data_IF_921602650921
#
_entry.id   IF_921602650921
#
_cell.length_a   1.000
_cell.length_b   1.000
_cell.length_c   1.000
_cell.angle_alpha   90.00
_cell.angle_beta   90.00
_cell.angle_gamma   90.00
#
_symmetry.space_group_name_H-M   'P 1'
#
loop_
_entity.id
_entity.type
_entity.pdbx_description
1 polymer ?
#
# COMPACT_ATOMS: atom_id res chain seq x y z
N UNK A 1 -29.40 15.48 -22.91
CA UNK A 1 -29.23 14.05 -22.40
C UNK A 1 -28.73 14.35 -20.95
N UNK A 2 -29.16 13.83 -20.03
CA UNK A 2 -28.67 14.16 -18.20
C UNK A 2 -27.24 13.13 -18.21
N UNK A 3 -26.22 14.25 -17.75
CA UNK A 3 -25.02 13.42 -17.69
C UNK A 3 -24.91 12.99 -16.59
N UNK A 4 -25.14 11.69 -15.98
CA UNK A 4 -24.99 11.09 -14.52
C UNK A 4 -24.17 11.79 -13.48
N UNK A 5 -24.38 11.72 -11.96
CA UNK A 5 -23.60 12.60 -11.34
C UNK A 5 -22.41 12.02 -11.15
N UNK A 6 -21.94 10.31 -11.41
CA UNK A 6 -20.71 9.77 -11.64
C UNK A 6 -20.02 10.36 -13.01
N UNK A 7 -20.83 10.60 -13.74
CA UNK A 7 -20.29 10.88 -14.99
C UNK A 7 -19.49 12.80 -14.83
N UNK A 8 -20.26 13.40 -14.37
CA UNK A 8 -20.11 15.05 -13.74
C UNK A 8 -18.86 14.90 -12.65
N UNK A 9 -18.88 13.91 -11.65
CA UNK A 9 -17.47 14.13 -11.13
C UNK A 9 -16.56 13.22 -11.47
N UNK A 10 -16.36 12.23 -12.34
CA UNK A 10 -15.27 11.84 -13.09
C UNK A 10 -15.07 13.32 -13.56
N UNK A 11 -15.66 13.53 -15.14
CA UNK A 11 -15.46 15.11 -15.68
C UNK A 11 -14.76 16.21 -14.57
N UNK A 12 -15.08 16.04 -13.56
CA UNK A 12 -14.41 17.33 -12.80
C UNK A 12 -13.17 17.06 -12.21
N UNK A 13 -12.56 15.60 -12.14
CA UNK A 13 -11.65 15.38 -12.05
C UNK A 13 -10.92 15.08 -13.19
N UNK A 14 -11.13 15.23 -14.15
CA UNK A 14 -10.41 15.19 -15.45
C UNK A 14 -10.18 16.89 -15.74
N UNK A 15 -11.13 17.55 -15.61
CA UNK A 15 -10.87 19.41 -15.71
C UNK A 15 -9.27 19.39 -14.80
N UNK A 16 -9.37 18.76 -13.39
CA UNK A 16 -8.45 19.05 -12.75
C UNK A 16 -6.97 18.68 -13.16
N UNK A 17 -6.93 17.52 -13.59
CA UNK A 17 -6.02 16.78 -13.84
C UNK A 17 -5.12 17.12 -15.24
N UNK A 18 -6.36 17.91 -16.72
CA UNK A 18 -5.34 18.72 -17.43
C UNK A 18 -5.10 20.12 -17.15
N UNK A 19 -5.70 21.00 -16.05
CA UNK A 19 -5.18 21.78 -15.13
C UNK A 19 -4.28 22.14 -15.34
N UNK A 20 -3.45 20.84 -14.31
CA UNK A 20 -2.00 20.97 -13.55
C UNK A 20 -1.13 20.20 -14.64
N UNK A 21 -1.65 19.77 -15.92
CA UNK A 21 -0.97 19.36 -17.03
C UNK A 21 0.64 20.49 -17.38
N UNK A 22 0.32 21.29 -16.76
CA UNK A 22 1.76 22.25 -17.95
C UNK A 22 2.63 21.99 -16.42
N UNK A 23 2.72 21.60 -14.82
CA UNK A 23 3.44 21.39 -14.46
C UNK A 23 4.00 19.81 -14.41
N UNK A 24 2.92 18.66 -14.58
CA UNK A 24 3.64 17.51 -14.62
C UNK A 24 4.29 17.84 -16.00
N UNK A 25 4.67 18.78 -17.07
CA UNK A 25 5.33 18.49 -17.99
C UNK A 25 6.67 19.66 -17.53
N UNK A 26 6.48 20.69 -16.78
CA UNK A 26 7.94 21.18 -16.75
C UNK A 26 9.12 20.71 -16.39
N UNK A 27 9.04 19.74 -15.92
CA UNK A 27 10.60 18.84 -15.76
C UNK A 27 11.30 18.45 -17.42
N UNK A 28 10.03 17.72 -17.89
CA UNK A 28 10.24 16.96 -19.60
C UNK A 28 10.79 17.64 -20.81
N UNK A 29 10.11 19.30 -20.23
CA UNK A 29 9.84 20.42 -21.67
C UNK A 29 10.61 21.55 -20.95
N UNK A 30 11.66 21.46 -19.97
CA UNK A 30 12.50 22.17 -19.74
C UNK A 30 13.31 23.14 -20.71
N UNK A 31 14.11 22.35 -21.70
CA UNK A 31 14.35 23.35 -22.79
C UNK A 31 13.85 23.79 -23.95
N UNK A 32 12.67 23.44 -23.87
CA UNK A 32 11.57 24.33 -24.84
C UNK A 32 10.65 24.98 -24.38
N UNK A 33 10.58 26.17 -24.45
CA UNK A 33 9.54 27.24 -23.60
C UNK A 33 7.92 26.92 -24.32
N UNK A 34 7.31 26.12 -23.33
CA UNK A 34 5.91 25.43 -23.65
C UNK A 34 5.32 26.00 -23.32
N UNK A 35 3.42 27.19 -23.55
CA UNK A 35 2.72 27.08 -22.38
C UNK A 35 1.53 26.40 -23.31
N UNK A 36 0.53 25.82 -22.30
CA UNK A 36 -0.79 25.51 -22.46
C UNK A 36 -2.35 25.67 -22.12
N UNK A 37 -2.99 26.15 -22.80
CA UNK A 37 -4.14 26.52 -22.31
C UNK A 37 -5.34 25.19 -22.59
N UNK A 38 -6.03 25.33 -21.53
CA UNK A 38 -7.53 24.46 -22.32
C UNK A 38 -8.54 25.49 -22.74
N UNK A 39 -9.35 24.80 -23.04
CA UNK A 39 -10.92 25.13 -23.63
C UNK A 39 -11.71 24.03 -22.96
N UNK A 40 -13.14 24.04 -22.42
CA UNK A 40 -14.16 23.10 -21.77
C UNK A 40 -14.66 23.28 -22.57
N UNK A 41 -16.03 22.36 -23.01
CA UNK A 41 -17.34 21.86 -23.61
C UNK A 41 -17.36 20.33 -23.25
N UNK A 42 -18.86 20.42 -23.29
CA UNK A 42 -19.15 19.37 -22.54
C UNK A 42 -18.93 17.82 -23.62
N UNK A 43 -18.59 18.14 -24.91
CA UNK A 43 -18.37 16.75 -25.49
C UNK A 43 -16.83 16.89 -26.24
N UNK A 44 -15.88 17.67 -25.65
CA UNK A 44 -14.69 17.97 -26.52
C UNK A 44 -14.22 18.93 -25.64
N UNK A 45 -12.50 18.70 -25.15
CA UNK A 45 -11.79 19.34 -25.00
C UNK A 45 -10.52 19.55 -25.39
N UNK A 46 -10.58 21.09 -25.68
CA UNK A 46 -9.30 21.71 -26.10
C UNK A 46 -8.07 22.44 -25.85
N UNK A 47 -7.29 21.71 -26.28
CA UNK A 47 -5.86 22.21 -25.37
C UNK A 47 -4.82 22.86 -26.55
N UNK A 48 -4.66 24.03 -26.60
CA UNK A 48 -4.09 24.61 -27.74
C UNK A 48 -2.37 24.69 -26.64
N UNK A 49 -1.52 24.12 -27.25
CA UNK A 49 0.04 24.24 -27.26
C UNK A 49 0.93 25.57 -28.02
N UNK A 50 1.31 26.68 -27.45
CA UNK A 50 2.05 27.34 -27.76
C UNK A 50 3.48 27.34 -27.38
N UNK A 51 4.60 26.89 -28.89
CA UNK A 51 6.05 26.72 -28.52
C UNK A 51 6.70 28.30 -28.88
N UNK A 52 7.61 29.20 -28.28
CA UNK A 52 7.61 30.42 -27.29
C UNK A 52 6.80 31.42 -27.70
N UNK A 53 7.45 32.71 -26.71
CA UNK A 53 5.99 33.77 -26.42
C UNK A 53 5.75 34.75 -27.30
N UNK A 54 6.34 35.08 -28.40
CA UNK A 54 6.05 35.81 -30.09
C UNK A 54 5.27 34.53 -31.41
N UNK A 55 5.19 33.49 -31.25
CA UNK A 55 5.12 32.45 -32.02
C UNK A 55 2.92 32.98 -32.31
N UNK A 56 2.83 33.39 -33.34
CA UNK A 56 1.26 32.90 -33.69
C UNK A 56 1.14 31.19 -33.66
N UNK A 57 2.04 30.17 -33.53
CA UNK A 57 1.92 28.94 -34.14
C UNK A 57 1.36 27.79 -32.60
N UNK A 58 -0.06 28.38 -32.94
CA UNK A 58 -0.93 27.63 -32.00
C UNK A 58 -1.59 25.81 -32.70
N UNK A 59 -0.38 24.99 -31.91
CA UNK A 59 -0.82 23.64 -31.97
C UNK A 59 -2.14 23.30 -31.23
N UNK A 60 -3.32 22.68 -31.99
CA UNK A 60 -3.93 22.48 -31.44
C UNK A 60 -4.44 21.11 -30.92
N UNK A 61 -4.45 20.58 -29.67
CA UNK A 61 -4.96 19.11 -29.66
C UNK A 61 -6.66 19.19 -28.90
N UNK A 62 -7.43 18.31 -30.13
CA UNK A 62 -8.87 17.94 -29.30
C UNK A 62 -8.87 16.87 -28.84
N UNK A 63 -9.15 16.75 -27.55
CA UNK A 63 -9.83 15.36 -26.63
C UNK A 63 -11.14 15.48 -27.25
N UNK A 64 -11.90 14.81 -27.93
CA UNK A 64 -12.93 13.98 -27.67
C UNK A 64 -13.55 13.08 -26.88
N UNK A 65 -14.64 13.48 -26.37
CA UNK A 65 -14.94 12.30 -25.05
C UNK A 65 -16.67 12.20 -25.97
N UNK A 66 -16.40 10.59 -26.63
CA UNK A 66 -17.94 10.26 -26.65
C UNK A 66 -17.80 9.09 -26.19
N UNK A 67 -19.32 9.46 -25.06
CA UNK A 67 -19.88 7.94 -24.19
C UNK A 67 -18.77 7.06 -23.76
N UNK A 68 -17.93 7.87 -22.44
CA UNK A 68 -16.85 6.80 -22.22
C UNK A 68 -15.49 6.07 -22.90
N UNK A 69 -15.45 6.76 -24.18
CA UNK A 69 -14.27 6.35 -24.55
C UNK A 69 -13.41 8.04 -25.32
N UNK A 70 -12.03 7.87 -25.29
CA UNK A 70 -11.68 8.91 -25.78
C UNK A 70 -10.62 8.90 -26.88
N UNK A 71 -10.71 10.05 -27.82
CA UNK A 71 -10.25 9.81 -28.87
C UNK A 71 -9.15 11.58 -28.98
N UNK A 72 -7.57 10.91 -29.21
CA UNK A 72 -6.81 12.71 -29.36
C UNK A 72 -6.42 12.22 -30.48
N UNK A 73 -7.04 13.84 -31.14
CA UNK A 73 -6.46 14.62 -32.33
C UNK A 73 -5.83 16.01 -32.60
N UNK A 74 -4.35 15.34 -32.56
CA UNK A 74 -3.06 16.94 -32.53
C UNK A 74 -3.24 16.89 -34.18
N UNK A 75 -3.80 18.57 -33.92
CA UNK A 75 -4.26 19.41 -35.18
C UNK A 75 -2.97 20.81 -35.46
N UNK A 76 -1.87 20.23 -36.41
CA UNK A 76 -0.69 21.31 -37.05
C UNK A 76 -1.61 22.02 -38.02
N UNK A 77 -1.26 23.10 -37.99
CA UNK A 77 -2.07 24.07 -39.42
C UNK A 77 -0.31 23.75 -40.35
N UNK A 78 -1.19 24.11 -41.51
CA UNK A 78 -0.13 22.92 -42.42
C UNK A 78 0.89 24.45 -42.90
N UNK A 79 0.52 25.12 -42.73
CA UNK A 79 1.83 26.65 -42.32
C UNK A 79 2.72 26.61 -41.31
N UNK A 80 2.83 25.70 -40.64
CA UNK A 80 3.61 25.51 -39.17
C UNK A 80 4.79 23.96 -39.35
N UNK A 81 5.52 24.87 -39.55
CA UNK A 81 6.80 23.74 -39.53
C UNK A 81 7.90 23.29 -38.16
N UNK A 82 8.06 22.60 -37.59
CA UNK A 82 8.30 22.29 -36.50
C UNK A 82 9.59 21.47 -36.35
N UNK A 83 10.50 22.46 -35.77
CA UNK A 83 11.64 21.48 -35.21
C UNK A 83 12.05 20.05 -34.74
N UNK A 84 13.14 19.83 -34.96
CA UNK A 84 13.51 18.12 -34.16
C UNK A 84 13.05 18.19 -32.14
N UNK A 85 13.17 19.48 -31.64
CA UNK A 85 12.78 19.46 -30.21
C UNK A 85 11.58 19.74 -30.15
N UNK A 86 10.90 20.86 -30.89
CA UNK A 86 9.23 20.72 -30.90
C UNK A 86 8.46 19.42 -31.07
N UNK A 87 9.14 18.48 -32.30
CA UNK A 87 8.51 17.35 -32.34
C UNK A 87 8.49 16.50 -31.40
N UNK A 88 9.84 16.47 -30.66
CA UNK A 88 10.25 15.84 -29.30
C UNK A 88 9.27 15.93 -28.17
N UNK A 89 9.30 17.52 -27.92
CA UNK A 89 8.60 17.53 -26.82
C UNK A 89 6.47 17.30 -27.55
N UNK A 90 5.90 17.76 -28.57
CA UNK A 90 4.50 17.19 -28.87
C UNK A 90 4.85 15.78 -28.55
N UNK A 91 5.29 14.86 -28.63
CA UNK A 91 5.40 13.31 -28.78
C UNK A 91 5.45 13.02 -27.04
N UNK A 92 6.05 13.92 -26.35
CA UNK A 92 5.78 14.16 -24.94
C UNK A 92 4.72 14.50 -24.06
N UNK A 93 3.98 15.57 -24.96
CA UNK A 93 2.70 16.03 -24.19
C UNK A 93 1.71 15.01 -24.73
N UNK A 94 1.32 14.26 -26.25
CA UNK A 94 0.71 13.35 -26.78
C UNK A 94 0.61 12.11 -25.67
N UNK A 95 1.96 11.96 -25.22
CA UNK A 95 1.79 10.96 -24.39
C UNK A 95 1.41 10.72 -23.41
N UNK A 96 1.54 11.69 -22.47
CA UNK A 96 1.15 12.13 -21.21
C UNK A 96 -0.49 12.29 -21.23
N UNK A 97 -1.36 13.03 -21.93
CA UNK A 97 -2.51 13.32 -22.17
C UNK A 97 -2.95 11.78 -22.56
N UNK A 98 -2.43 10.68 -23.28
CA UNK A 98 -3.16 9.51 -23.93
C UNK A 98 -3.04 8.56 -22.70
N UNK A 99 -1.74 8.72 -21.83
CA UNK A 99 -1.91 7.81 -20.08
C UNK A 99 -3.05 8.56 -19.77
N UNK A 100 -2.60 9.95 -19.33
CA UNK A 100 -4.07 10.42 -18.14
C UNK A 100 -5.60 10.05 -18.72
N UNK A 101 -5.79 9.90 -19.98
CA UNK A 101 -7.25 9.51 -20.46
C UNK A 101 -7.42 8.01 -20.31
N UNK A 102 -6.36 7.22 -20.80
CA UNK A 102 -6.44 5.90 -20.56
C UNK A 102 -6.34 5.53 -18.89
N UNK A 103 -5.80 6.23 -18.09
CA UNK A 103 -6.19 6.56 -16.55
C UNK A 103 -7.83 6.41 -15.93
N UNK A 104 -8.58 7.41 -17.21
CA UNK A 104 -9.90 7.59 -16.74
C UNK A 104 -10.63 7.06 -17.46
N UNK A 105 -10.48 6.23 -18.64
CA UNK A 105 -11.11 5.61 -19.31
C UNK A 105 -11.33 4.16 -18.20
N UNK A 106 -10.42 3.92 -17.66
CA UNK A 106 -10.08 2.34 -16.83
C UNK A 106 -10.98 2.66 -15.43
N UNK A 107 -11.29 4.18 -14.82
CA UNK A 107 -11.83 4.40 -13.93
C UNK A 107 -13.40 4.20 -14.25
N UNK A 108 -14.00 5.21 -15.81
CA UNK A 108 -14.75 4.90 -16.03
C UNK A 108 -15.88 3.77 -16.12
N UNK A 109 -14.84 2.79 -17.06
CA UNK A 109 -14.98 1.52 -17.04
C UNK A 109 -15.29 0.34 -16.11
N UNK A 110 -14.48 1.17 -14.83
CA UNK A 110 -15.10 0.23 -13.24
C UNK A 110 -16.12 1.05 -12.56
N UNK A 111 -16.69 2.37 -13.21
CA UNK A 111 -18.10 2.59 -13.01
C UNK A 111 -19.10 2.23 -13.44
N UNK A 112 -19.08 1.23 -14.85
CA UNK A 112 -20.72 0.41 -14.81
C UNK A 112 -20.39 -0.01 -13.65
N UNK A 113 -21.82 -0.86 -13.82
CA UNK A 113 -22.59 -1.50 -12.80
C UNK A 113 -22.20 -3.38 -13.50
N UNK A 114 -21.11 -3.90 -13.09
CA UNK A 114 -20.79 -4.77 -13.33
C UNK A 114 -21.36 -5.81 -12.16
N UNK A 115 -22.68 -6.25 -12.89
CA UNK A 115 -23.27 -7.27 -12.42
C UNK A 115 -21.97 -8.40 -12.23
N UNK A 116 -21.93 -8.59 -11.59
CA UNK A 116 -20.72 -9.43 -11.07
C UNK A 116 -19.55 -8.67 -10.01
N UNK A 117 -20.49 -8.46 -8.18
CA UNK A 117 -19.72 -8.18 -7.56
C UNK A 117 -18.44 -8.67 -7.24
N UNK A 118 -17.10 -8.34 -8.24
CA UNK A 118 -15.87 -8.86 -6.74
C UNK A 118 -15.45 -8.39 -5.47
N UNK A 119 -16.28 -8.84 -4.75
CA UNK A 119 -15.70 -9.19 -3.45
C UNK A 119 -14.64 -10.06 -3.24
N UNK A 120 -13.43 -10.22 -2.40
CA UNK A 120 -12.49 -10.61 -2.68
C UNK A 120 -11.45 -10.77 -3.85
N UNK A 121 -10.99 -9.51 -4.32
CA UNK A 121 -9.99 -10.15 -4.88
C UNK A 121 -8.21 -9.48 -3.91
N UNK A 122 -7.86 -10.50 -3.44
CA UNK A 122 -6.31 -11.04 -3.30
C UNK A 122 -6.94 -12.06 -2.03
N UNK A 123 -6.68 -13.33 -2.90
CA UNK A 123 -5.44 -14.37 -2.41
C UNK A 123 -3.92 -13.79 -2.15
N UNK A 124 -3.84 -13.43 -1.48
CA UNK A 124 -2.47 -12.75 -1.27
C UNK A 124 -1.39 -14.43 -0.89
N UNK A 125 -1.18 -14.95 -1.77
CA UNK A 125 -0.75 -16.36 -1.55
C UNK A 125 0.71 -15.39 -0.91
N UNK A 126 1.17 -15.44 0.37
CA UNK A 126 2.04 -14.78 1.01
C UNK A 126 3.25 -16.12 0.96
N UNK A 127 4.10 -16.61 -0.16
CA UNK A 127 4.96 -17.47 -0.02
C UNK A 127 5.14 -18.47 0.29
N UNK A 128 6.22 -19.57 -0.23
CA UNK A 128 5.69 -21.20 -0.16
C UNK A 128 6.03 -21.55 1.55
N UNK A 129 6.69 -20.90 2.29
CA UNK A 129 7.59 -21.81 3.60
C UNK A 129 6.78 -20.83 4.63
N UNK A 130 6.07 -20.29 4.69
CA UNK A 130 4.60 -20.02 5.88
C UNK A 130 3.71 -20.43 5.23
N UNK A 131 2.92 -21.93 6.18
CA UNK A 131 1.57 -22.17 5.32
C UNK A 131 0.54 -21.15 5.17
N UNK A 132 0.06 -21.40 3.69
CA UNK A 132 -0.69 -20.97 3.35
C UNK A 132 -1.34 -20.12 3.94
N UNK A 133 -1.55 -18.24 3.67
CA UNK A 133 -2.55 -17.44 4.74
C UNK A 133 -2.97 -17.23 3.54
N UNK A 134 -4.69 -16.91 3.92
CA UNK A 134 -5.83 -16.14 3.07
C UNK A 134 -6.27 -15.16 3.50
N UNK A 135 -6.37 -13.97 2.69
CA UNK A 135 -6.85 -12.91 3.55
C UNK A 135 -8.73 -12.37 3.02
N UNK A 136 -9.14 -12.92 3.93
CA UNK A 136 -10.59 -12.16 3.85
C UNK A 136 -11.20 -11.21 4.04
N UNK A 137 -11.34 -10.04 2.93
CA UNK A 137 -11.35 -8.79 3.35
C UNK A 137 -13.16 -9.06 3.53
N UNK A 138 -13.82 -8.44 4.60
CA UNK A 138 -14.91 -8.32 4.81
C UNK A 138 -16.01 -6.95 5.18
N UNK A 139 -15.02 -5.77 5.20
CA UNK A 139 -15.19 -4.28 5.18
C UNK A 139 -14.63 -3.67 4.39
N UNK A 140 -14.93 -2.56 4.28
CA UNK A 140 -14.01 -1.32 3.85
C UNK A 140 -14.62 0.11 4.64
N UNK A 141 -15.27 -0.19 5.32
CA UNK A 141 -15.59 0.68 6.30
C UNK A 141 -14.29 0.69 7.56
N UNK A 142 -14.04 1.80 8.41
CA UNK A 142 -12.96 1.44 9.33
C UNK A 142 -13.61 2.59 10.15
N UNK A 143 -12.92 2.90 11.32
CA UNK A 143 -13.15 4.07 12.21
C UNK A 143 -11.97 4.83 12.17
N UNK A 144 -11.52 4.45 11.46
CA UNK A 144 -9.88 5.08 11.60
C UNK A 144 -9.46 6.16 10.01
N UNK A 145 -8.61 7.38 9.68
CA UNK A 145 -8.79 7.42 8.98
C UNK A 145 -7.06 7.25 7.93
N UNK A 146 -6.23 6.47 8.38
CA UNK A 146 -4.63 6.45 8.91
C UNK A 146 -4.10 6.77 7.85
N UNK A 147 -2.89 7.24 7.52
CA UNK A 147 -2.30 8.17 6.93
C UNK A 147 -1.75 7.23 5.94
N UNK A 148 -0.88 6.32 6.28
CA UNK A 148 -0.30 5.45 5.49
C UNK A 148 -1.55 4.07 4.60
N UNK A 149 -2.86 4.61 5.33
CA UNK A 149 -3.84 3.27 5.18
C UNK A 149 -3.93 3.07 3.00
N UNK A 150 -3.47 1.73 2.82
CA UNK A 150 -3.75 1.54 1.61
C UNK A 150 -4.44 0.67 1.08
N UNK A 151 -5.69 0.32 2.39
CA UNK A 151 -6.91 -0.08 1.57
C UNK A 151 -7.68 0.83 1.33
N UNK A 152 -8.60 0.35 0.29
CA UNK A 152 -9.73 1.22 -0.52
C UNK A 152 -10.44 1.36 0.31
N UNK A 153 -11.39 2.11 1.18
CA UNK A 153 -11.94 2.73 2.15
C UNK A 153 -13.17 2.89 1.45
N UNK A 154 -13.54 2.97 0.06
CA UNK A 154 -14.43 3.51 -0.89
C UNK A 154 -15.64 2.46 -0.88
N UNK A 155 -14.93 1.35 -0.57
CA UNK A 155 -16.19 -0.23 -0.43
C UNK A 155 -17.39 -0.02 0.24
N UNK A 156 -17.96 -1.14 -0.29
CA UNK A 156 -18.85 -1.69 0.77
C UNK A 156 -18.69 -2.80 2.14
N UNK A 157 -19.63 -2.81 3.34
CA UNK A 157 -19.84 -3.72 3.72
C UNK A 157 -20.24 -4.93 3.17
N UNK A 158 -19.25 -6.13 3.18
CA UNK A 158 -20.24 -7.37 2.53
C UNK A 158 -21.20 -8.49 3.17
N UNK A 159 -21.97 -8.46 2.89
CA UNK A 159 -23.03 -9.66 3.18
C UNK A 159 -22.32 -11.04 3.40
N UNK A 160 -23.55 -11.85 4.61
CA UNK A 160 -22.83 -12.84 4.76
C UNK A 160 -23.22 -13.80 3.27
N UNK A 161 -23.96 -13.86 2.46
CA UNK A 161 -23.97 -15.09 1.30
C UNK A 161 -22.37 -14.16 0.18
N UNK A 162 -21.90 -13.38 0.75
CA UNK A 162 -20.99 -13.02 -0.39
C UNK A 162 -19.66 -13.52 0.70
N UNK A 163 -20.02 -13.94 1.54
CA UNK A 163 -18.66 -14.14 2.42
C UNK A 163 -18.46 -15.82 2.36
N UNK A 164 -19.92 -16.54 2.46
CA UNK A 164 -20.09 -17.72 2.19
C UNK A 164 -19.40 -18.22 0.73
N UNK A 165 -20.20 -17.91 -0.13
CA UNK A 165 -19.40 -17.82 -1.22
C UNK A 165 -17.93 -17.80 -1.79
N UNK A 166 -17.31 -16.63 -1.18
CA UNK A 166 -16.06 -16.21 -1.18
C UNK A 166 -15.27 -17.67 0.02
N UNK A 167 -15.45 -17.85 1.53
CA UNK A 167 -15.14 -19.05 2.18
C UNK A 167 -15.57 -20.70 1.31
N UNK A 168 -16.22 -20.95 0.68
CA UNK A 168 -16.86 -21.72 -0.53
C UNK A 168 -15.23 -22.30 -1.81
N UNK A 169 -15.47 -20.94 -2.37
CA UNK A 169 -14.48 -20.66 -3.07
C UNK A 169 -12.91 -20.94 -2.66
N UNK A 170 -12.72 -21.29 -1.37
CA UNK A 170 -10.93 -22.06 -0.84
C UNK A 170 -11.38 -23.38 -0.56
N UNK A 171 -9.85 -24.04 -1.10
CA UNK A 171 -9.68 -25.25 -1.05
C UNK A 171 -10.25 -26.05 0.06
N UNK A 172 -11.00 -26.80 0.05
CA UNK A 172 -11.53 -27.19 1.50
C UNK A 172 -10.29 -28.39 2.25
N UNK A 173 -9.48 -28.77 1.58
CA UNK A 173 -8.47 -29.95 1.73
C UNK A 173 -7.06 -28.50 2.48
N UNK A 174 -7.09 -27.54 1.79
CA UNK A 174 -5.73 -26.39 2.16
C UNK A 174 -6.43 -25.74 3.74
N UNK A 175 -7.80 -25.75 3.98
CA UNK A 175 -8.13 -25.02 5.12
C UNK A 175 -7.94 -25.27 6.57
N UNK A 176 -7.63 -26.24 6.76
CA UNK A 176 -7.50 -26.63 7.73
C UNK A 176 -5.85 -26.55 8.28
N UNK A 177 -4.51 -26.35 7.80
CA UNK A 177 -3.73 -26.09 7.74
C UNK A 177 -3.24 -24.66 7.12
N UNK A 178 -4.32 -24.09 6.74
CA UNK A 178 -4.28 -22.57 6.37
C UNK A 178 -4.04 -21.42 7.14
N UNK A 179 -3.96 -20.36 7.48
CA UNK A 179 -4.50 -19.16 8.18
C UNK A 179 -5.36 -18.16 7.50
N UNK A 180 -6.63 -18.22 7.26
CA UNK A 180 -7.90 -17.54 7.56
C UNK A 180 -7.59 -16.48 7.99
N UNK A 181 -7.17 -15.00 7.34
CA UNK A 181 -6.91 -13.94 7.69
C UNK A 181 -8.09 -13.02 7.28
N UNK A 182 -9.05 -12.76 8.41
CA UNK A 182 -9.95 -11.75 8.36
C UNK A 182 -9.73 -10.12 8.62
N UNK A 183 -9.67 -9.59 7.25
CA UNK A 183 -9.29 -8.27 7.32
C UNK A 183 -10.42 -7.09 6.39
N UNK A 184 -9.81 -5.95 6.15
CA UNK A 184 -10.50 -5.18 5.69
C UNK A 184 -10.39 -3.41 6.25
N UNK A 185 -11.46 -2.51 6.09
CA UNK A 185 -10.81 -1.48 6.73
C UNK A 185 -10.64 -1.52 8.06
N UNK A 186 -11.73 -1.40 9.02
CA UNK A 186 -12.16 -2.10 10.23
C UNK A 186 -12.90 -3.44 10.73
N UNK A 187 -12.36 -4.45 10.56
CA UNK A 187 -13.48 -5.82 10.84
C UNK A 187 -14.33 -5.74 12.11
N UNK A 188 -13.69 -5.34 13.17
CA UNK A 188 -14.51 -5.17 14.11
C UNK A 188 -15.68 -4.20 14.36
N UNK A 189 -15.97 -3.19 13.19
CA UNK A 189 -17.14 -2.62 12.91
C UNK A 189 -18.12 -3.55 12.34
N UNK A 190 -17.85 -4.81 11.85
CA UNK A 190 -18.68 -5.07 11.12
C UNK A 190 -19.62 -5.84 12.49
N UNK A 191 -21.21 -5.77 11.83
CA UNK A 191 -22.02 -6.12 12.70
C UNK A 191 -22.40 -7.63 12.69
N UNK A 192 -21.88 -8.63 12.03
CA UNK A 192 -21.94 -9.62 11.91
C UNK A 192 -20.54 -10.55 11.99
N UNK A 193 -19.38 -9.85 12.73
CA UNK A 193 -18.43 -10.46 12.78
C UNK A 193 -17.92 -11.84 13.20
N UNK A 194 -18.99 -11.72 14.07
CA UNK A 194 -18.81 -12.84 15.34
C UNK A 194 -19.76 -14.46 14.30
N UNK A 195 -20.85 -14.32 13.96
CA UNK A 195 -21.16 -14.85 12.42
C UNK A 195 -20.34 -15.76 11.62
N UNK A 196 -19.42 -14.48 11.26
CA UNK A 196 -18.29 -14.77 9.99
C UNK A 196 -17.23 -15.55 10.78
N UNK A 197 -16.95 -15.43 11.74
CA UNK A 197 -15.95 -16.26 12.50
C UNK A 197 -16.34 -17.99 12.85
N UNK A 198 -17.64 -17.71 13.47
CA UNK A 198 -18.48 -18.92 13.44
C UNK A 198 -18.30 -19.78 11.90
N UNK A 199 -18.79 -19.15 11.25
CA UNK A 199 -18.64 -20.11 9.51
C UNK A 199 -17.54 -20.07 9.19
N UNK A 200 -16.67 -19.48 9.46
CA UNK A 200 -14.95 -19.88 9.36
C UNK A 200 -14.65 -20.83 9.93
N UNK A 201 -14.78 -21.07 11.12
CA UNK A 201 -14.73 -22.66 11.81
C UNK A 201 -15.68 -23.46 11.32
N UNK A 202 -16.61 -23.57 11.21
CA UNK A 202 -17.76 -24.59 10.45
C UNK A 202 -17.35 -25.26 9.07
N UNK A 203 -16.82 -23.84 8.57
CA UNK A 203 -15.85 -24.50 7.26
C UNK A 203 -14.70 -25.09 7.24
N UNK A 204 -14.09 -25.23 8.31
CA UNK A 204 -12.84 -26.18 8.78
C UNK A 204 -11.69 -24.93 8.89
N UNK A 205 -11.71 -24.14 9.35
CA UNK A 205 -10.64 -23.49 9.37
C UNK A 205 -10.13 -23.42 10.72
N UNK A 206 -8.96 -23.82 10.96
CA UNK A 206 -8.40 -23.94 12.25
C UNK A 206 -7.57 -23.09 13.00
N UNK A 207 -6.88 -22.16 11.97
CA UNK A 207 -6.62 -21.36 12.08
C UNK A 207 -7.11 -19.90 11.86
N UNK A 208 -7.72 -18.96 12.46
CA UNK A 208 -8.26 -17.54 12.32
C UNK A 208 -7.38 -16.02 13.39
N UNK A 209 -7.10 -15.31 12.19
CA UNK A 209 -6.10 -14.35 12.31
C UNK A 209 -7.66 -12.88 12.31
N UNK A 210 -7.43 -12.01 13.11
CA UNK A 210 -8.15 -10.73 12.81
C UNK A 210 -6.74 -9.66 12.94
N UNK A 211 -7.04 -9.05 11.77
CA UNK A 211 -6.51 -8.16 11.35
C UNK A 211 -7.18 -6.47 11.97
N UNK A 212 -6.67 -5.80 12.77
CA UNK A 212 -7.68 -5.03 13.39
C UNK A 212 -7.10 -4.12 14.20
N UNK A 213 -7.27 -2.53 14.26
CA UNK A 213 -6.84 -1.53 15.22
C UNK A 213 -7.04 -1.58 16.33
N UNK A 214 -8.11 -2.74 17.17
CA UNK A 214 -8.12 -3.04 18.36
C UNK A 214 -8.66 -1.92 19.36
N UNK A 215 -9.51 -0.63 18.80
CA UNK A 215 -10.28 -0.14 19.20
C UNK A 215 -11.86 -0.70 19.87
N UNK A 216 -12.24 -1.28 19.10
CA UNK A 216 -13.78 -1.62 19.48
C UNK A 216 -13.37 -2.76 20.25
N UNK A 217 -12.25 -3.27 20.65
CA UNK A 217 -11.77 -4.19 21.33
C UNK A 217 -11.55 -4.26 22.84
N UNK A 218 -11.71 -2.72 23.06
CA UNK A 218 -11.89 -1.97 24.35
C UNK A 218 -12.77 -2.52 25.30
N UNK A 219 -14.04 -2.65 24.34
CA UNK A 219 -15.15 -3.57 25.28
C UNK A 219 -14.79 -5.45 25.61
N UNK A 220 -14.29 -5.69 26.98
CA UNK A 220 -13.76 -7.20 26.99
C UNK A 220 -15.03 -8.33 26.43
N UNK A 221 -16.00 -7.87 26.61
CA UNK A 221 -16.98 -8.82 26.10
C UNK A 221 -17.37 -9.21 24.36
N UNK A 222 -16.65 -8.37 23.83
CA UNK A 222 -16.34 -8.54 22.29
C UNK A 222 -15.22 -9.24 22.22
N UNK A 223 -14.41 -9.25 23.10
CA UNK A 223 -13.28 -10.31 22.86
C UNK A 223 -13.22 -11.38 23.15
N UNK A 224 -14.37 -11.62 24.35
CA UNK A 224 -14.55 -13.23 25.10
C UNK A 224 -15.16 -13.79 24.21
N UNK A 225 -16.36 -12.77 23.23
CA UNK A 225 -17.26 -13.68 22.55
C UNK A 225 -16.73 -14.25 21.15
N UNK A 226 -15.50 -13.71 20.50
CA UNK A 226 -14.68 -14.13 19.43
C UNK A 226 -13.98 -15.48 19.88
N UNK A 227 -13.62 -15.69 21.24
CA UNK A 227 -12.75 -16.78 21.78
C UNK A 227 -11.35 -16.88 21.08
N UNK A 228 -11.21 -18.06 21.10
CA UNK A 228 -9.23 -18.02 21.35
C UNK A 228 -9.16 -17.94 19.70
N UNK A 229 -8.00 -16.39 19.32
CA UNK A 229 -7.96 -16.40 17.47
C UNK A 229 -6.30 -16.24 17.68
N UNK A 230 -5.48 -15.94 16.72
CA UNK A 230 -4.61 -14.76 16.59
C UNK A 230 -5.03 -13.49 16.06
N UNK A 231 -4.33 -12.35 16.66
CA UNK A 231 -4.56 -11.25 16.58
C UNK A 231 -3.87 -10.48 16.01
N UNK A 232 -3.48 -9.80 15.09
CA UNK A 232 -2.80 -9.24 14.02
C UNK A 232 -3.16 -7.54 14.36
N UNK A 233 -2.62 -6.78 15.26
CA UNK A 233 -2.72 -5.57 15.95
C UNK A 233 -2.46 -4.33 15.41
N UNK A 234 -2.67 -3.34 14.49
CA UNK A 234 -2.22 -2.24 14.11
C UNK A 234 -1.91 -1.02 15.40
N UNK A 235 -0.79 -0.84 15.55
CA UNK A 235 -0.51 -0.22 16.66
C UNK A 235 0.83 0.48 16.58
N UNK A 236 0.89 1.61 16.61
CA UNK A 236 2.21 2.32 15.37
C UNK A 236 2.72 3.12 16.46
N UNK A 237 2.37 3.74 17.76
CA UNK A 237 2.68 4.58 18.21
C UNK A 237 2.58 4.44 20.10
N UNK A 238 3.34 4.54 20.83
CA UNK A 238 3.23 4.17 22.01
C UNK A 238 2.82 5.75 22.93
N UNK A 239 3.39 6.71 21.67
CA UNK A 239 2.97 8.29 22.33
C UNK A 239 1.46 8.57 22.21
N UNK A 240 0.64 9.20 22.47
CA UNK A 240 -1.18 9.13 22.17
C UNK A 240 -1.29 10.22 21.13
N UNK A 241 -0.30 11.44 21.49
CA UNK A 241 -0.45 12.15 19.93
C UNK A 241 -0.24 12.18 18.75
N UNK A 242 1.07 11.47 18.63
CA UNK A 242 1.44 10.56 17.64
C UNK A 242 0.78 9.97 16.86
N UNK A 243 -0.07 8.80 17.93
CA UNK A 243 -0.96 7.61 17.44
C UNK A 243 -1.72 8.36 16.63
N UNK A 244 -2.96 9.39 17.32
CA UNK A 244 -3.87 9.88 17.14
C UNK A 244 -3.12 10.72 15.57
N UNK A 245 -2.52 11.62 15.36
CA UNK A 245 -1.97 11.70 14.32
C UNK A 245 -2.36 11.00 13.39
N UNK A 246 -1.26 9.68 13.25
CA UNK A 246 -1.28 8.45 12.43
C UNK A 246 -2.27 8.16 11.84
N UNK A 247 -3.38 7.82 13.15
CA UNK A 247 -4.74 7.03 12.63
C UNK A 247 -5.44 8.00 11.74
N UNK A 248 -5.28 9.47 12.20
CA UNK A 248 -6.52 10.33 12.27
C UNK A 248 -7.47 10.33 12.97
N UNK A 249 -7.67 10.06 14.15
CA UNK A 249 -8.69 9.71 15.26
C UNK A 249 -8.03 10.81 16.14
N UNK A 250 -8.72 10.75 17.42
CA UNK A 250 -8.61 11.79 18.70
C UNK A 250 -9.17 10.57 19.48
N UNK A 251 -8.25 10.78 20.77
CA UNK A 251 -8.21 9.95 21.67
C UNK A 251 -8.62 8.54 21.62
N UNK A 252 -8.34 7.94 20.25
CA UNK A 252 -8.40 6.20 20.52
C UNK A 252 -7.33 5.94 21.20
N UNK A 253 -5.67 6.33 21.56
CA UNK A 253 -5.02 5.85 21.86
C UNK A 253 -5.50 4.96 23.09
N UNK A 254 -6.00 4.95 24.09
CA UNK A 254 -6.63 4.93 25.19
C UNK A 254 -7.35 3.51 24.89
N UNK A 255 -8.45 3.31 23.90
CA UNK A 255 -9.51 2.34 23.83
C UNK A 255 -8.75 1.38 22.99
N UNK A 256 -7.26 1.25 22.04
CA UNK A 256 -6.51 0.98 21.76
C UNK A 256 -5.86 0.02 22.40
N UNK A 257 -5.12 0.51 23.19
CA UNK A 257 -4.73 -0.20 24.72
C UNK A 257 -5.31 -0.92 25.78
N UNK A 258 -6.48 -0.79 25.86
CA UNK A 258 -6.98 -1.15 26.26
C UNK A 258 -7.66 -2.65 25.84
N UNK A 259 -8.09 -2.39 24.40
CA UNK A 259 -8.42 -3.74 23.35
C UNK A 259 -7.24 -4.65 23.65
N UNK A 260 -6.14 -4.02 23.46
CA UNK A 260 -4.99 -5.09 23.70
C UNK A 260 -4.41 -6.05 24.60
N UNK A 261 -5.32 -4.95 26.08
CA UNK A 261 -4.78 -5.44 27.10
C UNK A 261 -6.00 -6.63 27.51
N UNK A 262 -7.28 -6.22 26.61
CA UNK A 262 -8.25 -7.25 26.98
C UNK A 262 -8.15 -8.45 25.90
N UNK A 263 -7.11 -8.28 25.00
CA UNK A 263 -7.06 -9.47 24.05
C UNK A 263 -5.68 -10.70 25.02
N UNK A 264 -5.01 -9.78 25.68
CA UNK A 264 -3.88 -10.57 26.64
C UNK A 264 -4.56 -11.19 27.42
N UNK A 265 -5.64 -10.50 28.31
CA UNK A 265 -5.93 -11.37 29.40
C UNK A 265 -7.23 -11.71 28.94
N UNK A 266 -7.34 -12.43 28.14
CA UNK A 266 -8.84 -13.47 27.74
C UNK A 266 -7.84 -14.68 27.48
N UNK A 267 -7.00 -14.54 27.30
CA UNK A 267 -6.08 -15.81 27.69
C UNK A 267 -6.27 -16.83 26.25
N UNK A 268 -5.00 -17.64 26.00
CA UNK A 268 -5.48 -18.48 24.70
C UNK A 268 -4.94 -17.76 23.42
N UNK A 269 -4.85 -16.84 23.13
CA UNK A 269 -4.83 -15.75 22.43
C UNK A 269 -3.54 -15.63 21.58
N UNK A 270 -2.80 -15.23 20.44
CA UNK A 270 -1.83 -14.98 20.36
C UNK A 270 -1.91 -13.63 19.55
N UNK A 271 -1.02 -13.03 19.79
CA UNK A 271 -0.67 -11.72 19.86
C UNK A 271 0.75 -10.97 19.09
N UNK A 272 0.11 -10.52 18.04
CA UNK A 272 1.51 -10.00 17.08
C UNK A 272 1.14 -7.88 16.78
N UNK A 273 1.95 -7.05 17.22
CA UNK A 273 1.64 -6.27 17.15
C UNK A 273 1.98 -5.67 15.72
N UNK A 274 1.71 -4.89 14.88
CA UNK A 274 1.98 -4.51 13.77
C UNK A 274 2.68 -2.80 13.64
N UNK A 275 3.75 -2.91 13.37
CA UNK A 275 4.20 -1.38 13.14
C UNK A 275 4.34 -0.78 11.90
N UNK A 276 4.22 -0.59 11.12
CA UNK A 276 4.26 0.33 10.12
C UNK A 276 5.10 1.75 10.60
N UNK A 277 6.39 1.38 10.04
CA UNK A 277 7.13 2.68 9.95
C UNK A 277 7.43 3.72 8.73
N UNK A 278 7.29 4.85 9.39
CA UNK A 278 7.30 5.56 8.59
C UNK A 278 7.72 7.23 8.93
N UNK A 279 8.30 7.88 8.27
CA UNK A 279 9.07 9.40 9.00
C UNK A 279 8.71 10.05 10.07
N UNK A 280 7.23 9.81 10.58
CA UNK A 280 7.07 10.40 11.88
C UNK A 280 7.47 9.48 13.02
N UNK A 281 7.88 8.08 12.95
CA UNK A 281 7.65 6.88 13.75
C UNK A 281 9.04 6.35 14.18
N UNK A 282 9.80 6.57 12.88
CA UNK A 282 10.91 5.80 13.00
C UNK A 282 11.39 5.48 14.35
N UNK A 283 11.69 7.02 14.77
CA UNK A 283 13.27 7.59 15.64
C UNK A 283 12.39 7.30 17.03
N UNK A 284 11.16 6.61 17.32
CA UNK A 284 10.34 6.50 18.45
C UNK A 284 10.18 5.17 18.62
N UNK A 285 10.52 3.88 17.57
CA UNK A 285 10.70 2.85 18.06
C UNK A 285 11.28 2.27 19.15
N UNK A 286 12.03 2.30 19.28
CA UNK A 286 12.48 2.13 20.43
C UNK A 286 11.73 2.51 21.75
N UNK A 287 11.31 2.76 22.17
CA UNK A 287 10.71 3.44 23.13
C UNK A 287 9.33 2.80 22.98
N UNK A 288 8.77 2.68 21.71
CA UNK A 288 7.72 1.37 21.46
C UNK A 288 7.72 0.06 21.84
N UNK A 289 9.53 -0.08 22.11
CA UNK A 289 9.24 -1.65 22.34
C UNK A 289 9.16 -1.51 23.53
N UNK A 290 9.76 -0.62 24.60
CA UNK A 290 10.18 -0.05 25.72
C UNK A 290 8.24 -0.48 26.54
N UNK A 291 7.47 0.40 25.76
CA UNK A 291 6.19 0.50 26.31
C UNK A 291 5.55 -0.99 25.71
N UNK A 292 5.60 -1.65 24.45
CA UNK A 292 5.00 -2.86 24.84
C UNK A 292 5.62 -4.14 25.55
N UNK A 293 6.61 -4.01 25.77
CA UNK A 293 7.60 -4.69 26.75
C UNK A 293 6.55 -4.44 28.06
N UNK A 294 6.39 -3.45 28.87
CA UNK A 294 5.85 -3.20 29.76
C UNK A 294 4.47 -3.98 29.49
N UNK A 295 3.66 -3.52 28.62
CA UNK A 295 2.33 -3.61 28.35
C UNK A 295 1.73 -5.32 28.18
N UNK A 296 3.01 -6.06 27.55
CA UNK A 296 2.64 -7.41 27.14
C UNK A 296 2.33 -8.19 28.97
N UNK A 297 3.79 -8.27 29.84
CA UNK A 297 3.52 -8.57 30.97
C UNK A 297 2.55 -9.07 31.59
N UNK A 298 2.41 -10.53 31.85
CA UNK A 298 3.13 -11.53 31.81
C UNK A 298 3.26 -12.41 30.19
N UNK A 299 2.19 -11.76 29.74
CA UNK A 299 1.73 -12.58 28.42
C UNK A 299 3.09 -12.04 27.31
N UNK A 300 3.06 -13.33 26.29
CA UNK A 300 3.85 -13.12 24.69
C UNK A 300 3.34 -12.35 24.21
N UNK A 301 3.87 -11.48 23.60
CA UNK A 301 3.33 -10.57 22.25
C UNK A 301 4.33 -10.66 20.93
N UNK A 302 4.21 -11.09 20.23
CA UNK A 302 5.28 -11.15 18.65
C UNK A 302 5.34 -9.44 17.91
N UNK A 303 6.40 -8.99 17.12
CA UNK A 303 5.95 -7.86 16.28
C UNK A 303 6.85 -7.94 15.15
N UNK A 304 5.84 -7.44 14.24
CA UNK A 304 5.96 -7.46 13.03
C UNK A 304 6.21 -5.77 12.36
N UNK A 305 7.52 -5.64 11.90
CA UNK A 305 8.22 -4.41 11.26
C UNK A 305 7.34 -4.38 9.96
N UNK A 306 6.32 -3.76 9.85
CA UNK A 306 5.72 -2.90 8.17
C UNK A 306 6.62 -1.67 7.37
N UNK A 307 7.66 -1.96 6.26
CA UNK A 307 7.76 -0.99 5.47
C UNK A 307 6.63 -0.41 4.65
N UNK A 308 6.34 0.98 4.82
CA UNK A 308 5.39 1.64 4.12
C UNK A 308 5.32 1.52 2.97
N UNK A 309 3.97 0.77 2.31
CA UNK A 309 3.55 0.66 0.92
C UNK A 309 3.05 1.87 0.44
N UNK A 310 3.96 2.58 0.00
CA UNK A 310 3.34 3.61 -0.99
C UNK A 310 2.15 3.98 -2.22
N UNK A 311 2.35 2.34 -2.82
CA UNK A 311 1.01 1.57 -4.38
C UNK A 311 -0.18 2.13 -3.20
N UNK A 312 -0.70 2.86 -3.64
CA UNK A 312 -2.60 3.21 -3.35
C UNK A 312 -2.57 4.20 -2.30
N UNK A 313 -1.56 4.95 -2.13
CA UNK A 313 -1.72 6.07 -1.21
C UNK A 313 -2.74 7.49 -1.58
N UNK A 314 -3.91 7.00 -1.38
CA UNK A 314 -4.81 8.39 -1.98
C UNK A 314 -5.29 9.23 -1.20
N UNK A 315 -4.58 9.02 0.25
CA UNK A 315 -4.44 9.96 1.57
C UNK A 315 -3.89 9.99 2.66
N UNK A 316 -2.29 10.53 1.85
CA UNK A 316 -1.72 11.11 3.34
C UNK A 316 -0.39 12.11 2.20
N UNK A 317 0.31 12.68 2.79
CA UNK A 317 1.67 13.98 3.25
C UNK A 317 2.30 12.67 2.67
N UNK A 318 3.72 13.60 2.62
CA UNK A 318 5.24 12.80 2.28
C UNK A 318 5.63 11.53 3.25
N UNK A 319 4.58 10.66 3.95
CA UNK A 319 5.03 9.58 5.02
C UNK A 319 6.21 9.06 4.69
N UNK A 320 7.07 8.79 3.76
CA UNK A 320 8.31 7.83 3.44
C UNK A 320 9.33 7.93 4.18
N UNK A 321 9.98 7.03 4.48
CA UNK A 321 11.43 7.29 5.12
C UNK A 321 12.46 7.11 4.57
N UNK A 322 13.62 7.56 4.48
CA UNK A 322 14.77 6.67 3.51
C UNK A 322 15.02 5.80 4.30
N UNK A 323 15.54 4.30 4.31
CA UNK A 323 15.70 3.26 4.77
C UNK A 323 17.17 3.31 5.46
N UNK A 324 18.12 3.88 5.05
CA UNK A 324 19.56 4.40 5.63
C UNK A 324 19.28 5.34 6.92
N UNK A 325 18.27 6.27 6.93
CA UNK A 325 18.39 6.96 8.06
C UNK A 325 17.14 6.12 9.14
N UNK A 326 16.09 5.45 8.49
CA UNK A 326 15.33 4.52 9.74
C UNK A 326 15.87 3.30 10.29
N UNK A 327 17.15 2.63 9.89
CA UNK A 327 17.83 1.67 9.96
C UNK A 327 18.41 2.11 11.34
N UNK A 328 19.04 3.19 11.86
CA UNK A 328 19.74 2.63 13.38
C UNK A 328 18.26 2.34 14.30
N UNK A 329 17.54 2.97 14.23
CA UNK A 329 16.20 2.74 15.33
C UNK A 329 15.54 1.56 15.08
N UNK A 330 15.55 1.52 13.85
CA UNK A 330 15.39 -0.15 13.54
C UNK A 330 16.39 -1.25 14.29
N UNK A 331 17.61 -1.41 13.82
CA UNK A 331 18.10 -1.84 15.20
C UNK A 331 18.68 -1.68 16.52
N UNK A 332 18.16 -0.96 17.09
CA UNK A 332 18.14 -0.79 18.19
C UNK A 332 16.93 -1.15 19.02
N UNK A 333 15.83 -1.25 18.11
CA UNK A 333 14.52 -2.03 18.80
C UNK A 333 14.58 -3.39 18.50
N UNK A 334 15.16 -3.84 17.52
CA UNK A 334 15.48 -5.28 17.61
C UNK A 334 16.20 -5.79 18.69
N UNK A 335 17.07 -4.90 18.79
CA UNK A 335 18.44 -5.29 20.09
C UNK A 335 17.37 -5.09 21.80
N UNK A 336 16.61 -4.30 21.37
CA UNK A 336 15.74 -4.18 22.61
C UNK A 336 14.62 -5.74 22.39
N UNK A 337 13.99 -6.17 21.53
CA UNK A 337 13.33 -6.98 21.44
C UNK A 337 13.96 -8.12 21.82
N UNK A 338 15.14 -8.70 21.19
CA UNK A 338 16.35 -9.73 21.48
C UNK A 338 16.29 -9.66 23.24
N UNK A 339 16.84 -8.48 23.90
CA UNK A 339 17.13 -8.62 25.32
C UNK A 339 15.62 -8.54 26.38
N UNK A 340 14.60 -8.52 25.73
CA UNK A 340 13.43 -8.61 26.54
C UNK A 340 12.36 -9.98 26.17
N UNK A 341 13.09 -10.57 25.25
CA UNK A 341 12.18 -12.09 25.14
C UNK A 341 10.98 -11.58 24.05
N UNK A 342 11.09 -10.50 23.38
CA UNK A 342 9.60 -10.08 22.10
C UNK A 342 10.58 -11.05 21.11
N UNK A 343 9.01 -11.89 20.50
CA UNK A 343 9.69 -12.21 19.16
C UNK A 343 9.30 -11.05 18.24
N UNK A 344 10.21 -11.42 17.37
CA UNK A 344 9.88 -10.77 15.92
C UNK A 344 9.78 -11.47 14.86
N UNK A 345 8.68 -11.30 14.26
CA UNK A 345 8.16 -11.98 12.83
C UNK A 345 9.26 -11.45 11.88
N UNK A 346 9.51 -12.66 11.31
CA UNK A 346 10.42 -12.47 10.25
C UNK A 346 10.25 -11.48 8.98
N UNK A 347 11.12 -10.71 8.55
CA UNK A 347 11.27 -9.95 7.61
C UNK A 347 11.15 -10.58 6.42
N UNK A 348 9.65 -10.94 5.65
CA UNK A 348 9.17 -11.19 4.56
C UNK A 348 7.96 -10.47 4.04
N UNK A 349 7.94 -10.96 2.48
CA UNK A 349 6.71 -10.41 1.77
C UNK A 349 6.61 -9.23 1.20
N UNK A 350 5.75 -8.76 0.92
CA UNK A 350 5.63 -7.31 0.48
C UNK A 350 5.70 -6.48 1.71
N UNK A 351 5.54 -6.24 2.64
CA UNK A 351 5.68 -5.17 3.41
C UNK A 351 7.04 -5.26 4.31
N UNK A 352 7.95 -6.06 3.68
CA UNK A 352 9.21 -6.74 4.71
C UNK A 352 9.96 -5.44 4.09
N UNK A 353 10.96 -4.91 5.71
CA UNK A 353 12.12 -4.17 5.08
C UNK A 353 13.34 -4.98 4.84
N UNK A 354 13.96 -4.41 4.00
CA UNK A 354 15.24 -4.86 2.92
C UNK A 354 16.21 -5.82 4.10
N UNK A 355 16.43 -6.66 4.18
CA UNK A 355 17.55 -7.48 4.96
C UNK A 355 18.50 -6.47 5.20
N UNK A 356 19.32 -6.21 4.28
CA UNK A 356 20.76 -5.41 4.21
C UNK A 356 20.33 -4.04 5.23
N UNK A 357 19.53 -3.75 5.82
CA UNK A 357 18.98 -2.79 6.42
C UNK A 357 19.33 -3.13 7.82
N UNK A 358 18.98 -4.41 8.51
CA UNK A 358 19.40 -4.98 9.81
C UNK A 358 20.89 -5.28 10.00
N UNK A 359 21.46 -5.34 11.08
CA UNK A 359 22.61 -5.64 11.25
C UNK A 359 22.72 -7.03 11.81
N UNK A 360 21.75 -8.26 12.00
CA UNK A 360 21.81 -9.30 11.59
C UNK A 360 20.73 -9.74 10.93
N UNK A 361 20.89 -9.99 9.55
CA UNK A 361 19.94 -10.21 8.56
C UNK A 361 19.65 -11.71 8.89
N UNK A 362 20.75 -12.75 8.89
CA UNK A 362 19.96 -14.32 9.28
C UNK A 362 19.21 -14.86 10.33
N UNK A 363 19.13 -13.73 11.23
CA UNK A 363 18.31 -14.07 12.41
C UNK A 363 17.03 -13.45 11.65
N UNK A 364 16.87 -12.91 11.17
CA UNK A 364 14.76 -12.24 10.57
C UNK A 364 14.75 -12.68 9.16
N UNK A 365 15.51 -13.87 8.50
CA UNK A 365 15.08 -13.85 7.39
C UNK A 365 13.99 -14.94 7.62
N UNK A 366 13.12 -14.69 6.72
CA UNK A 366 12.35 -15.68 6.40
C UNK A 366 12.23 -16.91 5.84
N UNK A 367 11.78 -18.10 5.81
CA UNK A 367 12.35 -19.64 5.37
C UNK A 367 12.18 -19.59 3.82
N UNK A 368 11.13 -19.10 3.61
CA UNK A 368 10.25 -19.18 2.17
C UNK A 368 11.29 -18.13 1.23
N UNK A 369 11.33 -18.63 -0.08
CA UNK A 369 11.78 -17.72 -1.46
C UNK A 369 10.66 -17.22 -2.09
N UNK A 370 11.28 -15.86 -2.41
CA UNK A 370 9.69 -15.45 -3.29
C UNK A 370 10.19 -15.41 -4.49
N UNK A 371 9.11 -15.46 -5.68
CA UNK A 371 9.40 -15.30 -6.92
C UNK A 371 9.77 -14.07 -7.20
N UNK A 372 10.78 -13.41 -8.38
CA UNK A 372 11.48 -12.56 -7.88
C UNK A 372 10.96 -11.81 -9.66
N UNK A 373 10.10 -12.41 -10.36
CA UNK A 373 9.40 -11.67 -11.36
C UNK A 373 9.15 -10.52 -11.82
N UNK A 374 8.29 -9.77 -10.64
CA UNK A 374 7.67 -8.71 -10.68
C UNK A 374 8.84 -7.75 -10.06
N UNK A 375 9.90 -8.56 -9.47
CA UNK A 375 11.44 -7.29 -9.58
C UNK A 375 11.88 -6.95 -10.36
N UNK A 376 11.90 -5.29 -10.45
CA UNK A 376 13.01 -4.93 -10.96
C UNK A 376 14.50 -4.75 -10.54
N UNK A 377 15.46 -4.68 -11.09
CA UNK A 377 16.76 -4.91 -11.21
C UNK A 377 17.35 -3.49 -11.81
N UNK A 378 17.39 -3.29 -11.42
CA UNK A 378 18.29 -1.78 -12.37
C UNK A 378 18.86 -0.26 -10.96
N UNK A 379 19.41 0.42 -11.40
CA UNK A 379 20.49 2.11 -10.63
C UNK A 379 19.76 2.59 -10.21
N UNK A 380 19.06 3.00 -11.73
CA UNK A 380 17.73 4.11 -11.65
C UNK A 380 16.39 3.75 -12.14
N UNK A 381 15.38 4.59 -11.60
CA UNK A 381 13.75 4.58 -11.55
C UNK A 381 13.54 5.58 -12.41
N UNK A 382 13.98 6.76 -12.84
CA UNK A 382 13.28 7.81 -13.44
C UNK A 382 12.34 7.44 -14.11
N UNK A 383 11.20 7.97 -14.17
CA UNK A 383 10.33 7.27 -15.21
C UNK A 383 9.64 5.96 -15.41
N UNK A 384 9.79 5.45 -14.00
CA UNK A 384 9.11 3.62 -14.16
C UNK A 384 7.36 3.41 -13.43
N UNK A 385 7.00 3.10 -14.16
CA UNK A 385 5.30 2.68 -13.20
C UNK A 385 6.11 2.51 -12.29
N UNK A 386 4.64 3.48 -11.29
CA UNK A 386 5.07 2.97 -9.74
C UNK A 386 4.29 1.83 -8.71
N UNK A 387 4.00 0.85 -9.66
CA UNK A 387 4.06 -0.90 -9.47
C UNK A 387 5.13 -1.02 -9.83
N UNK A 388 4.79 -2.45 -8.60
CA UNK A 388 5.76 -3.48 -8.47
C UNK A 388 7.49 -3.56 -7.17
N UNK A 389 8.46 -4.23 -7.23
CA UNK A 389 9.30 -4.01 -6.29
C UNK A 389 10.36 -3.52 -7.27
N UNK A 390 11.24 -3.28 -6.53
CA UNK A 390 12.54 -2.29 -6.92
C UNK A 390 14.03 -3.07 -6.04
N UNK A 391 15.38 -3.34 -6.94
CA UNK A 391 16.76 -3.56 -6.25
C UNK A 391 17.31 -3.09 -7.08
N UNK A 392 18.58 -2.76 -7.01
CA UNK A 392 19.94 -2.70 -7.58
C UNK A 392 20.41 -3.62 -7.94
N UNK A 393 20.57 -3.44 -9.43
CA UNK A 393 21.78 -4.60 -10.31
C UNK A 393 22.47 -5.44 -9.23
N UNK A 394 23.63 -4.67 -8.23
CA UNK A 394 24.55 -4.91 -7.35
C UNK A 394 23.42 -6.35 -6.26
N UNK A 395 22.56 -6.29 -6.47
CA UNK A 395 21.57 -7.24 -5.46
C UNK A 395 21.42 -8.84 -6.39
N UNK A 396 21.68 -8.59 -7.65
CA UNK A 396 21.61 -10.11 -8.08
C UNK A 396 22.65 -11.06 -7.45
N UNK A 397 23.41 -10.32 -6.68
CA UNK A 397 24.82 -11.13 -6.01
C UNK A 397 24.80 -11.28 -4.60
N UNK A 398 23.48 -10.78 -4.02
CA UNK A 398 23.35 -10.92 -2.19
C UNK A 398 22.87 -12.40 -2.24
N UNK A 399 23.43 -12.81 -0.81
CA UNK A 399 23.34 -14.00 -0.32
C UNK A 399 21.46 -14.05 0.13
N UNK A 400 20.78 -13.15 0.14
CA UNK A 400 19.46 -13.18 0.45
C UNK A 400 19.05 -12.46 -0.66
N UNK A 401 19.22 -12.63 -1.80
CA UNK A 401 18.27 -12.02 -3.08
C UNK A 401 17.16 -12.75 -3.16
N UNK A 402 16.87 -14.44 -3.09
CA UNK A 402 15.80 -15.03 -3.13
C UNK A 402 14.78 -14.83 -2.16
N UNK A 403 15.15 -14.66 -1.01
CA UNK A 403 14.49 -14.37 0.52
C UNK A 403 13.96 -12.69 0.59
N UNK A 404 14.40 -11.41 -0.13
CA UNK A 404 14.21 -10.28 0.20
C UNK A 404 13.61 -9.53 -1.29
N UNK A 405 11.91 -8.85 -1.23
CA UNK A 405 11.83 -8.47 -2.25
C UNK A 405 12.39 -7.11 -2.83
N UNK A 406 13.56 -6.14 -1.93
CA UNK A 406 13.77 -5.67 -2.12
C UNK A 406 12.81 -4.45 -1.48
N UNK A 407 12.10 -3.05 -2.13
CA UNK A 407 11.57 -2.05 -1.86
C UNK A 407 10.24 -1.96 -2.49
N UNK A 408 9.26 -1.18 -2.60
CA UNK A 408 8.29 -0.75 -3.49
C UNK A 408 9.27 0.27 -4.48
N UNK A 409 8.24 0.05 -5.63
CA UNK A 409 9.21 1.29 -6.95
C UNK A 409 8.84 2.90 -6.63
N UNK A 410 8.10 2.76 -5.93
CA UNK A 410 7.84 4.28 -5.72
C UNK A 410 8.57 5.04 -4.49
N UNK A 411 8.89 3.75 -3.54
CA UNK A 411 10.41 4.37 -2.97
C UNK A 411 11.81 4.70 -3.51
N UNK A 412 11.92 4.41 -4.81
CA UNK A 412 12.95 4.04 -5.82
C UNK A 412 13.11 4.92 -6.09
N UNK A 413 11.93 4.96 -6.76
CA UNK A 413 11.92 6.99 -7.44
C UNK A 413 12.04 7.80 -6.34
N UNK A 414 11.43 7.83 -4.89
CA UNK A 414 11.73 8.89 -3.96
C UNK A 414 13.30 9.04 -3.58
N UNK A 415 13.79 7.72 -3.02
CA UNK A 415 15.01 7.76 -2.06
C UNK A 415 16.61 7.20 -3.05
N UNK A 416 15.70 6.45 -3.95
CA UNK A 416 16.75 5.68 -4.57
C UNK A 416 17.01 4.48 -4.08
N UNK A 417 17.92 4.33 -4.80
CA UNK A 417 18.36 2.31 -4.14
C UNK A 417 19.67 2.44 -3.76
N UNK A 418 20.15 3.48 -3.39
CA UNK A 418 21.70 3.41 -3.14
C UNK A 418 21.93 2.98 -1.49
N UNK A 419 21.23 3.28 -0.54
CA UNK A 419 21.40 2.37 0.92
C UNK A 419 21.10 1.35 0.36
N UNK A 420 20.87 0.61 -0.30
CA UNK A 420 20.73 -1.09 -0.90
C UNK A 420 21.81 -1.95 -0.54
N UNK A 421 22.55 -2.37 -0.18
CA UNK A 421 23.53 -3.31 -0.53
C UNK A 421 23.52 -4.64 -0.29
N UNK A 422 24.14 -5.51 -1.06
CA UNK A 422 24.11 -7.07 -1.39
C UNK A 422 25.07 -7.32 0.09
N UNK A 423 24.26 -8.47 0.84
CA UNK A 423 24.60 -8.64 1.55
C UNK A 423 25.85 -10.04 1.11
N UNK A 424 26.60 -10.24 1.84
CA UNK A 424 27.84 -11.03 0.98
C UNK A 424 27.95 -12.37 1.95
N UNK A 425 28.76 -13.56 1.93
CA UNK A 425 29.21 -14.21 3.01
C UNK A 425 30.19 -13.54 3.19
N UNK A 426 30.40 -13.47 4.52
CA UNK A 426 31.75 -13.43 5.37
C UNK A 426 32.64 -14.17 5.40
N UNK A 427 34.00 -13.86 4.26
CA UNK A 427 34.96 -15.21 4.96
C UNK A 427 35.11 -15.49 5.97
N UNK A 428 34.86 -16.10 6.36
CA UNK A 428 35.46 -16.83 8.01
C UNK A 428 37.05 -16.49 7.34
N UNK A 429 38.05 -15.93 8.57
CA UNK A 429 39.02 -15.86 8.54
C UNK A 429 40.17 -17.37 8.28
N UNK A 430 40.97 -17.76 7.66
CA UNK A 430 41.41 -18.92 7.83
C UNK A 430 42.06 -19.54 9.00
N UNK A 431 41.24 -20.05 9.91
CA UNK A 431 41.85 -20.75 11.15
C UNK A 431 43.17 -20.69 11.53
#
# INVERSE_FOLDING_TARGET
MEVSLAERTHFASLVDAFERLPILLRAPLEKVQCSMRSDWKPDYIRTKVCFHKDSLRRIGIVVRILTGQFSVRCVVPENVALSIAERRALRIILRVIQRLLASFERRLSASEPQSGIRLVKDVLKVGPDSGHETVLRICFTCNQRCGFCFVDLSGKTASLDEIERSLDFMDPRARSAEVLTISGGEPTTHPRLLEIVELSRRRGFRKIKLQTNAVHLSRRDRVEKLGTMMFFVSFHSHRPELYDQLTRSRGQFRSAVSGIRNILEAGGNQLTINIVVNSLNYAELPGHIDFIDQLRHPHPIAIFFSMLSEVGLVRTPDLGVDLGQMAPALNESLERCRKYGIRVEPFSGNCAIPLCQLRVPGAYRGRAEYPQDDVRYQDDFIGCDKRGRAKRLSCKSCLHDQYCRGVCVSYAQRFGLDTLRPIRPTRTAPS
#
